data_IF_138569797606
#
_entry.id   IF_138569797606
#
_cell.length_a   1.000
_cell.length_b   1.000
_cell.length_c   1.000
_cell.angle_alpha   90.00
_cell.angle_beta   90.00
_cell.angle_gamma   90.00
#
_symmetry.space_group_name_H-M   'P 1'
#
loop_
_entity.id
_entity.type
_entity.pdbx_description
1 polymer ?
#
# COMPACT_ATOMS: atom_id res chain seq x y z
N UNK A 1 9.14 -0.37 -11.55
CA UNK A 1 10.34 -0.77 -11.46
C UNK A 1 10.20 -2.43 -11.60
N UNK A 2 10.26 -2.88 -13.22
CA UNK A 2 9.85 -4.58 -13.34
C UNK A 2 11.45 -4.63 -12.57
N UNK A 3 11.45 -5.04 -11.24
CA UNK A 3 12.84 -5.78 -10.51
C UNK A 3 13.22 -7.10 -11.57
N UNK A 4 14.30 -7.45 -12.39
CA UNK A 4 14.84 -7.75 -13.42
C UNK A 4 14.13 -9.53 -12.62
N UNK A 5 13.32 -9.97 -13.01
CA UNK A 5 12.81 -11.33 -12.74
C UNK A 5 13.39 -12.49 -12.78
N UNK A 6 14.76 -12.34 -13.79
CA UNK A 6 15.26 -13.45 -14.24
C UNK A 6 17.18 -13.34 -12.68
N UNK A 7 17.44 -12.12 -12.91
CA UNK A 7 18.16 -11.62 -11.50
C UNK A 7 17.60 -12.07 -10.07
N UNK A 8 16.58 -11.69 -9.82
CA UNK A 8 15.79 -12.55 -8.58
C UNK A 8 15.47 -13.75 -8.80
N UNK A 9 15.60 -14.23 -9.40
CA UNK A 9 15.68 -16.27 -9.80
C UNK A 9 16.64 -16.60 -9.64
N UNK A 10 17.97 -16.08 -10.12
CA UNK A 10 19.29 -16.07 -9.81
C UNK A 10 19.96 -16.21 -8.61
N UNK A 11 19.21 -14.92 -8.36
CA UNK A 11 19.17 -14.72 -6.43
C UNK A 11 19.19 -15.10 -5.80
N UNK A 12 18.06 -15.65 -5.71
CA UNK A 12 16.98 -16.89 -4.79
C UNK A 12 17.77 -18.20 -4.88
N UNK A 13 18.47 -18.28 -5.81
CA UNK A 13 19.01 -20.08 -6.85
C UNK A 13 20.47 -19.88 -5.69
N UNK A 14 20.95 -18.72 -4.76
CA UNK A 14 22.05 -18.82 -4.32
C UNK A 14 22.27 -19.26 -2.73
N UNK A 15 20.36 -19.07 -2.65
CA UNK A 15 20.24 -19.55 -0.95
C UNK A 15 21.13 -18.77 0.49
N UNK A 16 20.92 -17.66 -0.37
CA UNK A 16 22.16 -16.41 0.32
C UNK A 16 21.25 -15.81 1.89
N UNK A 17 19.98 -16.73 2.28
CA UNK A 17 19.16 -16.36 3.48
C UNK A 17 20.41 -15.85 5.05
N UNK A 18 21.26 -16.70 5.13
CA UNK A 18 22.26 -16.30 6.71
C UNK A 18 22.81 -14.65 6.32
N UNK A 19 23.73 -15.02 5.02
CA UNK A 19 24.51 -13.18 4.63
C UNK A 19 23.43 -12.03 4.48
N UNK A 20 21.74 -12.24 3.96
CA UNK A 20 21.12 -11.33 3.65
C UNK A 20 20.53 -10.79 5.11
N UNK A 21 20.19 -11.93 5.95
CA UNK A 21 19.64 -11.74 7.60
C UNK A 21 20.78 -10.32 8.15
N UNK A 22 21.94 -10.69 8.02
CA UNK A 22 22.93 -10.11 8.81
C UNK A 22 22.94 -8.77 8.02
N UNK A 23 22.63 -8.46 6.83
CA UNK A 23 22.90 -7.21 6.17
C UNK A 23 21.68 -5.89 6.73
N UNK A 24 21.22 -6.25 7.61
CA UNK A 24 19.79 -5.41 8.38
C UNK A 24 18.88 -4.79 7.20
N UNK A 25 18.56 -3.59 7.10
CA UNK A 25 17.03 -2.84 5.96
C UNK A 25 17.51 -3.30 4.70
N UNK A 26 18.93 -3.49 3.84
CA UNK A 26 18.40 -3.66 2.65
C UNK A 26 18.37 -5.11 2.26
N UNK A 27 19.42 -6.04 3.16
CA UNK A 27 19.46 -7.87 3.19
C UNK A 27 17.52 -8.16 3.46
N UNK A 28 16.94 -7.15 4.41
CA UNK A 28 15.71 -8.00 4.77
C UNK A 28 14.94 -7.39 3.50
N UNK A 29 14.58 -5.83 3.16
CA UNK A 29 14.10 -5.65 1.95
C UNK A 29 13.84 -6.77 0.97
N UNK A 30 15.63 -7.15 0.46
CA UNK A 30 15.92 -8.21 -0.56
C UNK A 30 15.09 -9.32 -0.40
N UNK A 31 15.41 -10.33 0.82
CA UNK A 31 14.77 -11.43 1.18
C UNK A 31 12.55 -11.05 0.90
N UNK A 32 12.50 -9.92 1.19
CA UNK A 32 10.94 -9.87 1.46
C UNK A 32 10.35 -9.33 -0.51
N UNK A 33 11.78 -9.09 -1.30
CA UNK A 33 11.02 -9.31 -2.61
C UNK A 33 11.29 -10.85 -2.75
N UNK A 34 11.95 -11.68 -2.47
CA UNK A 34 12.27 -13.02 -2.96
C UNK A 34 10.96 -13.89 -2.69
N UNK A 35 9.74 -13.07 -1.97
CA UNK A 35 8.12 -13.79 -1.62
C UNK A 35 7.62 -13.34 -3.10
N UNK A 36 8.06 -12.49 -3.75
CA UNK A 36 7.78 -12.40 -5.28
C UNK A 36 7.61 -13.42 -5.93
N UNK A 37 8.27 -14.30 -5.65
CA UNK A 37 8.81 -16.09 -6.68
C UNK A 37 8.31 -16.87 -5.98
N UNK A 38 7.32 -17.93 -6.29
CA UNK A 38 7.18 -19.41 -5.86
C UNK A 38 8.53 -20.28 -5.27
N UNK A 39 9.22 -19.93 -5.73
CA UNK A 39 10.50 -20.65 -5.26
C UNK A 39 11.54 -19.69 -4.22
N UNK A 40 11.21 -18.49 -3.94
CA UNK A 40 11.47 -17.80 -3.26
C UNK A 40 11.06 -18.33 -1.88
N UNK A 41 9.16 -17.84 -2.07
CA UNK A 41 8.47 -18.30 -0.95
C UNK A 41 8.73 -19.56 0.00
N UNK A 42 8.48 -20.70 -1.07
CA UNK A 42 8.54 -21.63 -0.43
C UNK A 42 10.04 -22.04 0.02
N UNK A 43 11.07 -21.18 -0.58
CA UNK A 43 12.43 -21.10 0.41
C UNK A 43 12.33 -20.35 1.50
N UNK A 44 11.82 -19.17 1.48
CA UNK A 44 11.68 -18.75 2.87
C UNK A 44 10.93 -18.84 3.98
N UNK A 45 9.44 -19.72 3.55
CA UNK A 45 8.84 -20.45 4.44
C UNK A 45 9.52 -21.45 5.15
N UNK A 46 10.53 -22.22 4.72
CA UNK A 46 11.40 -23.23 5.25
C UNK A 46 12.52 -22.09 6.65
N UNK A 47 12.62 -21.50 6.59
CA UNK A 47 12.72 -20.14 7.53
C UNK A 47 11.96 -19.71 8.34
N UNK A 48 12.10 -19.00 9.10
CA UNK A 48 10.83 -18.25 10.48
C UNK A 48 11.13 -16.96 9.90
N UNK A 49 11.53 -16.63 8.38
CA UNK A 49 11.56 -15.35 7.86
C UNK A 49 9.66 -14.74 7.98
N UNK A 50 9.23 -15.53 7.09
CA UNK A 50 8.13 -15.53 6.96
C UNK A 50 6.82 -15.22 8.10
N UNK A 51 7.04 -15.68 8.90
CA UNK A 51 6.40 -15.87 10.15
C UNK A 51 6.69 -14.71 11.17
N UNK A 52 8.18 -14.49 11.18
CA UNK A 52 8.54 -13.26 11.56
C UNK A 52 8.13 -11.90 11.04
N UNK A 53 8.05 -11.83 9.67
CA UNK A 53 7.76 -11.00 9.56
C UNK A 53 6.14 -10.51 9.50
N UNK A 54 5.40 -11.49 9.06
CA UNK A 54 3.81 -11.57 9.00
C UNK A 54 3.80 -10.70 10.58
N UNK A 55 4.34 -11.17 11.52
CA UNK A 55 3.63 -10.82 13.11
C UNK A 55 4.35 -9.48 13.10
N UNK A 56 5.10 -8.63 12.94
CA UNK A 56 6.32 -7.76 12.94
C UNK A 56 5.19 -6.69 11.80
N UNK A 57 4.98 -7.54 10.84
CA UNK A 57 3.67 -6.51 10.44
C UNK A 57 2.37 -6.22 10.47
N UNK A 58 1.67 -7.38 11.48
CA UNK A 58 0.93 -6.98 11.95
C UNK A 58 0.74 -6.64 13.04
N UNK A 59 1.69 -5.98 14.31
CA UNK A 59 1.95 -5.34 14.91
C UNK A 59 1.86 -4.05 14.55
N UNK A 60 3.34 -3.28 14.04
CA UNK A 60 3.51 -2.58 13.78
C UNK A 60 4.28 -1.92 12.35
N UNK A 61 4.39 -2.92 11.89
CA UNK A 61 5.17 -2.60 10.36
C UNK A 61 4.49 -1.52 9.38
N UNK A 62 3.13 -2.04 8.90
CA UNK A 62 2.01 -1.42 8.37
C UNK A 62 2.06 -0.11 8.90
N UNK A 63 2.13 0.38 10.04
CA UNK A 63 1.88 1.65 10.28
C UNK A 63 3.68 2.53 10.88
N UNK A 64 4.46 1.86 10.26
CA UNK A 64 5.97 2.06 10.23
C UNK A 64 6.03 2.54 8.98
N UNK A 65 5.61 1.87 8.15
CA UNK A 65 5.35 2.30 6.62
C UNK A 65 5.13 3.55 6.02
N UNK A 66 3.73 4.17 6.61
CA UNK A 66 2.88 5.57 6.53
C UNK A 66 4.12 6.15 7.11
N UNK A 67 4.97 6.28 7.96
CA UNK A 67 5.82 7.28 8.61
C UNK A 67 7.34 7.38 7.47
N UNK A 68 7.32 5.89 6.55
CA UNK A 68 8.69 6.11 5.74
C UNK A 68 8.16 6.40 4.38
N UNK A 69 7.15 6.27 3.99
CA UNK A 69 6.45 7.52 2.63
C UNK A 69 6.36 8.66 2.89
N UNK A 70 5.92 8.72 4.08
CA UNK A 70 5.53 10.46 4.49
C UNK A 70 6.80 11.35 4.72
N UNK A 71 7.78 10.51 5.00
CA UNK A 71 9.49 11.27 5.51
C UNK A 71 9.93 11.65 3.53
N UNK A 72 9.36 10.51 3.06
CA UNK A 72 10.17 10.67 1.73
C UNK A 72 9.02 11.68 0.86
N UNK A 73 8.26 11.57 0.89
CA UNK A 73 6.98 12.57 0.25
C UNK A 73 7.15 14.22 1.10
N UNK A 74 7.66 14.17 2.34
CA UNK A 74 8.40 15.44 2.75
C UNK A 74 9.71 15.97 2.03
N UNK A 75 10.67 15.36 2.28
CA UNK A 75 12.06 15.48 1.71
C UNK A 75 11.78 15.94 0.28
N UNK A 76 10.49 15.32 -0.72
CA UNK A 76 10.57 15.79 -2.11
C UNK A 76 9.94 16.77 -1.87
N UNK A 77 9.31 17.51 -1.25
CA UNK A 77 8.28 18.48 -1.32
C UNK A 77 9.10 19.70 -0.28
N UNK A 78 10.14 19.80 0.63
CA UNK A 78 11.04 20.73 1.06
C UNK A 78 12.13 21.24 0.58
N UNK A 79 12.51 19.73 -0.38
CA UNK A 79 13.70 20.41 -1.54
C UNK A 79 13.72 22.00 -2.22
N UNK A 80 13.97 22.66 -1.95
CA UNK A 80 13.88 24.16 -2.99
C UNK A 80 13.85 23.47 -4.63
N UNK A 81 13.83 22.65 -4.88
CA UNK A 81 13.95 22.50 -6.21
C UNK A 81 13.36 21.88 -7.36
N UNK A 82 11.64 22.78 -6.49
CA UNK A 82 10.52 22.52 -7.39
C UNK A 82 11.06 23.36 -8.54
N UNK A 83 11.90 23.75 -9.17
CA UNK A 83 12.51 24.66 -10.41
C UNK A 83 13.44 24.00 -11.35
N UNK A 84 13.92 22.73 -10.92
CA UNK A 84 14.52 22.13 -11.91
C UNK A 84 14.59 20.91 -12.29
N UNK A 85 13.88 20.00 -11.64
CA UNK A 85 14.10 18.40 -11.72
C UNK A 85 12.87 17.65 -10.98
N UNK A 86 12.09 16.74 -11.79
CA UNK A 86 11.31 15.96 -11.32
C UNK A 86 12.00 14.34 -10.14
N UNK A 87 11.81 15.03 -8.88
CA UNK A 87 12.28 14.01 -7.50
C UNK A 87 11.10 13.08 -7.87
N UNK A 88 11.54 12.06 -8.50
CA UNK A 88 10.90 10.72 -8.45
C UNK A 88 11.00 9.85 -6.84
N UNK A 89 9.94 10.36 -5.68
CA UNK A 89 9.19 9.22 -4.46
C UNK A 89 9.33 7.80 -4.63
N UNK A 90 10.46 7.14 -4.84
CA UNK A 90 10.33 5.90 -5.11
C UNK A 90 9.52 5.31 -3.31
N UNK A 91 8.85 4.45 -3.49
CA UNK A 91 7.07 3.69 -3.15
C UNK A 91 8.49 2.53 -2.35
N UNK A 92 8.72 2.77 -0.88
CA UNK A 92 9.18 1.18 -0.58
C UNK A 92 8.82 -0.45 -0.32
N UNK A 93 9.59 -0.90 -0.48
CA UNK A 93 8.90 -2.61 -0.57
C UNK A 93 7.77 -2.72 0.71
N UNK A 94 7.04 -3.71 0.10
CA UNK A 94 5.64 -3.81 1.28
C UNK A 94 5.53 -5.35 1.11
N UNK A 95 5.45 -5.81 2.48
CA UNK A 95 5.18 -7.32 2.55
C UNK A 95 4.34 -8.05 1.97
N UNK A 96 3.00 -7.15 2.22
CA UNK A 96 2.29 -8.11 1.39
C UNK A 96 1.54 -7.84 0.47
N UNK A 97 2.36 -6.31 -0.30
CA UNK A 97 2.43 -6.81 -1.82
C UNK A 97 3.27 -7.01 -2.56
N UNK A 98 4.03 -8.38 -2.00
CA UNK A 98 5.01 -9.41 -2.24
C UNK A 98 4.92 -10.68 -2.18
N UNK A 99 4.06 -10.61 -0.89
CA UNK A 99 3.20 -12.15 -0.72
C UNK A 99 1.89 -12.40 -1.56
N UNK A 100 1.40 -11.47 -2.04
CA UNK A 100 -0.19 -11.68 -3.02
C UNK A 100 0.80 -11.78 -5.06
N UNK A 101 1.82 -11.58 -4.79
CA UNK A 101 2.05 -12.08 -6.04
C UNK A 101 2.47 -14.01 -6.96
N UNK A 102 2.41 -14.41 -5.66
CA UNK A 102 2.17 -15.99 -5.38
C UNK A 102 0.88 -16.14 -5.16
N UNK A 103 0.34 -17.67 -5.20
CA UNK A 103 -1.24 -18.43 -4.43
C UNK A 103 -0.93 -18.64 -3.68
N UNK A 104 0.56 -19.34 -3.32
CA UNK A 104 0.44 -19.90 -1.98
C UNK A 104 0.75 -18.61 -0.88
N UNK A 105 1.33 -17.65 -1.12
CA UNK A 105 0.95 -16.16 -0.38
C UNK A 105 -0.35 -15.68 -0.30
N UNK A 106 -1.01 -15.61 -1.25
CA UNK A 106 -3.05 -15.12 -1.30
C UNK A 106 -3.26 -16.00 -0.01
N UNK A 107 -2.89 -17.81 0.01
CA UNK A 107 -3.41 -18.37 0.58
C UNK A 107 -3.32 -18.28 1.77
N UNK A 108 -1.49 -18.13 2.49
CA UNK A 108 -1.51 -17.85 3.61
C UNK A 108 -1.74 -16.79 4.43
N UNK A 109 -2.12 -15.44 3.47
CA UNK A 109 -2.68 -14.76 4.04
C UNK A 109 -4.20 -14.55 4.56
N UNK A 110 -5.00 -15.54 3.41
CA UNK A 110 -6.82 -15.89 4.21
C UNK A 110 -6.73 -16.88 5.63
N UNK A 111 -5.45 -18.14 5.16
CA UNK A 111 -5.69 -18.26 6.49
C UNK A 111 -5.36 -17.81 7.80
N UNK A 112 -4.45 -16.85 7.49
CA UNK A 112 -4.19 -15.57 8.97
C UNK A 112 -5.63 -15.03 8.70
N UNK A 113 -6.47 -14.54 8.39
CA UNK A 113 -7.21 -13.53 8.22
C UNK A 113 -6.79 -12.40 8.15
N UNK A 114 -5.72 -12.06 7.32
CA UNK A 114 -4.99 -10.61 7.23
C UNK A 114 -5.33 -9.83 7.12
N UNK A 115 -5.89 -10.16 5.39
CA UNK A 115 -6.76 -9.43 4.59
C UNK A 115 -7.99 -8.51 5.63
N UNK A 116 -8.68 -8.98 5.83
CA UNK A 116 -9.95 -9.14 6.56
C UNK A 116 -9.83 -8.07 7.60
N UNK A 117 -8.73 -8.23 8.40
CA UNK A 117 -8.42 -7.32 9.91
C UNK A 117 -8.22 -6.02 9.18
N UNK A 118 -7.53 -5.94 7.86
CA UNK A 118 -6.91 -4.37 7.55
C UNK A 118 -8.13 -4.01 6.77
N UNK A 119 -8.89 -4.58 6.15
CA UNK A 119 -10.40 -3.83 5.99
C UNK A 119 -11.48 -3.71 7.39
N UNK A 120 -11.11 -4.51 8.24
CA UNK A 120 -12.36 -3.87 9.45
C UNK A 120 -11.59 -2.69 10.12
N UNK A 121 -9.89 -2.73 9.62
CA UNK A 121 -9.20 -1.17 10.31
C UNK A 121 -10.06 -0.07 10.03
N UNK A 122 -10.25 -0.25 8.53
CA UNK A 122 -10.72 1.23 8.11
C UNK A 122 -12.19 1.62 8.58
N UNK A 123 -13.28 0.58 8.85
CA UNK A 123 -14.06 0.68 9.30
C UNK A 123 -14.45 0.94 11.30
N UNK A 124 -13.38 0.55 11.38
CA UNK A 124 -13.13 0.37 13.41
C UNK A 124 -13.48 2.08 13.99
N UNK A 125 -14.11 1.92 14.41
CA UNK A 125 -13.76 3.48 14.95
C UNK A 125 -13.12 3.86 16.40
N UNK A 126 -12.37 2.94 16.50
CA UNK A 126 -11.50 2.30 17.95
C UNK A 126 -9.83 2.61 16.74
N UNK A 127 -9.94 2.48 15.73
CA UNK A 127 -8.66 2.70 15.11
C UNK A 127 -8.52 4.02 14.89
N UNK A 128 -7.17 4.01 15.12
CA UNK A 128 -6.53 5.57 15.14
C UNK A 128 -6.53 6.04 13.05
N UNK A 129 -6.12 7.76 12.89
CA UNK A 129 -5.69 8.09 11.69
C UNK A 129 -4.43 7.16 11.10
N UNK A 130 -3.61 6.67 12.47
CA UNK A 130 -2.30 6.55 11.40
C UNK A 130 -2.30 4.75 10.96
N UNK A 131 -3.27 3.87 12.10
CA UNK A 131 -3.72 2.37 11.88
C UNK A 131 -4.49 2.50 10.68
N UNK A 132 -5.39 3.29 10.01
CA UNK A 132 -6.32 3.67 8.60
C UNK A 132 -5.98 3.66 7.77
N UNK A 133 -4.92 4.73 7.92
CA UNK A 133 -3.77 4.66 6.68
C UNK A 133 -2.66 3.91 6.64
N UNK A 134 -2.00 2.99 8.03
CA UNK A 134 -1.27 1.89 7.50
C UNK A 134 -2.06 0.77 6.27
N UNK A 135 -3.66 0.45 7.62
CA UNK A 135 -4.13 -0.50 6.69
C UNK A 135 -4.44 -0.17 4.86
N UNK A 136 -4.77 1.31 4.54
CA UNK A 136 -5.15 1.82 3.19
C UNK A 136 -3.62 1.29 2.32
N UNK A 137 -2.18 1.38 2.80
CA UNK A 137 -1.26 1.16 1.56
C UNK A 137 -1.19 -0.35 2.01
N UNK A 138 -1.12 -1.20 2.80
CA UNK A 138 -1.67 -2.58 3.10
C UNK A 138 -2.81 -3.24 1.92
N UNK A 139 -2.94 -2.93 1.43
CA UNK A 139 -4.84 -2.93 1.02
C UNK A 139 -4.09 -2.39 -0.92
N UNK A 140 -3.29 -1.64 -0.86
CA UNK A 140 -2.91 -0.43 -1.85
C UNK A 140 -1.87 -1.52 -2.73
N UNK A 141 -1.05 -1.96 -1.93
CA UNK A 141 0.10 -2.62 -2.17
C UNK A 141 0.04 -4.42 -2.33
N UNK A 142 -1.98 -4.69 -1.95
CA UNK A 142 -2.56 -5.65 -2.60
C UNK A 142 -2.83 -5.57 -3.73
N UNK A 143 -4.09 -4.55 -3.90
CA UNK A 143 -4.73 -4.11 -5.30
C UNK A 143 -3.95 -3.68 -6.46
N UNK A 144 -2.39 -3.84 -6.51
CA UNK A 144 -1.70 -3.50 -7.56
C UNK A 144 -1.13 -4.60 -8.05
N UNK A 145 -1.11 -5.29 -7.68
CA UNK A 145 -0.71 -6.53 -7.93
C UNK A 145 -1.93 -7.50 -8.86
N UNK A 146 -1.59 -8.26 -9.91
CA UNK A 146 -2.63 -8.62 -10.72
C UNK A 146 -2.96 -9.77 -10.23
N UNK A 147 -3.02 -10.80 -9.15
CA UNK A 147 -3.27 -11.41 -8.09
C UNK A 147 -3.57 -11.00 -7.39
N UNK A 148 -3.72 -10.41 -6.53
CA UNK A 148 -4.26 -9.95 -5.60
C UNK A 148 -5.39 -8.85 -5.85
N UNK A 149 -5.47 -8.46 -6.87
CA UNK A 149 -6.54 -7.96 -7.22
C UNK A 149 -8.12 -8.41 -7.68
N UNK A 150 -7.40 -9.70 -8.43
CA UNK A 150 -8.35 -10.62 -8.83
C UNK A 150 -8.77 -11.63 -7.67
N UNK A 151 -8.07 -12.29 -6.96
CA UNK A 151 -8.72 -12.64 -6.43
C UNK A 151 -8.92 -12.34 -4.55
N UNK A 152 -8.56 -11.34 -4.35
CA UNK A 152 -9.22 -10.05 -2.92
C UNK A 152 -9.84 -8.99 -3.21
N UNK A 153 -9.30 -8.76 -4.24
CA UNK A 153 -10.37 -6.77 -4.49
C UNK A 153 -11.73 -6.73 -4.89
N UNK A 154 -12.00 -7.80 -5.70
CA UNK A 154 -13.01 -8.21 -6.19
C UNK A 154 -14.26 -9.07 -5.41
N UNK A 155 -13.52 -9.78 -4.88
CA UNK A 155 -14.41 -10.61 -3.62
C UNK A 155 -14.81 -9.84 -2.61
N UNK A 156 -14.41 -8.75 -2.03
CA UNK A 156 -14.56 -7.87 -0.64
C UNK A 156 -15.00 -6.30 -1.79
N UNK A 157 -14.78 -6.44 -2.34
CA UNK A 157 -15.68 -4.53 -3.46
C UNK A 157 -14.65 -3.56 -2.54
N UNK A 158 -13.46 -4.44 -2.40
CA UNK A 158 -12.38 -2.76 -2.01
C UNK A 158 -12.29 -1.49 -2.45
N UNK A 159 -12.65 -1.45 -3.93
CA UNK A 159 -12.49 -0.19 -4.37
C UNK A 159 -14.01 0.66 -3.81
N UNK A 160 -15.12 0.16 -3.67
CA UNK A 160 -16.10 1.05 -2.87
C UNK A 160 -15.70 1.13 -1.46
N UNK A 161 -15.43 0.60 -0.86
CA UNK A 161 -14.83 0.71 0.61
C UNK A 161 -13.75 1.90 0.53
N UNK A 162 -12.55 1.70 -0.25
CA UNK A 162 -11.65 2.99 -0.06
C UNK A 162 -12.32 4.35 -0.27
N UNK A 163 -13.04 4.03 -1.87
CA UNK A 163 -13.61 4.92 -1.95
C UNK A 163 -14.95 6.06 -1.01
N UNK A 164 -15.27 4.62 -0.22
CA UNK A 164 -15.95 5.72 1.16
C UNK A 164 -15.66 6.51 2.29
N UNK A 165 -14.25 5.55 1.96
CA UNK A 165 -13.32 6.30 3.07
C UNK A 165 -13.17 7.69 2.41
N UNK A 166 -12.41 7.69 1.70
CA UNK A 166 -12.25 8.47 1.17
C UNK A 166 -12.97 10.02 0.72
N UNK A 167 -14.29 9.54 0.89
CA UNK A 167 -15.52 10.54 0.99
C UNK A 167 -16.64 10.93 2.34
N UNK A 168 -15.98 9.76 3.66
CA UNK A 168 -17.05 10.41 4.86
C UNK A 168 -15.97 10.46 5.83
N UNK A 169 -14.69 9.58 5.80
CA UNK A 169 -13.61 9.82 6.73
C UNK A 169 -13.69 10.86 7.49
N UNK A 170 -13.62 11.35 8.63
CA UNK A 170 -13.32 12.47 9.11
C UNK A 170 -12.36 13.03 9.27
N UNK A 171 -11.45 12.52 9.56
CA UNK A 171 -10.53 12.69 9.29
C UNK A 171 -9.31 12.94 7.67
N UNK A 172 -9.01 14.20 7.45
CA UNK A 172 -8.71 14.69 6.18
C UNK A 172 -7.42 13.65 5.92
N UNK A 173 -6.63 13.72 7.13
CA UNK A 173 -4.99 12.81 6.60
C UNK A 173 -5.76 11.52 5.97
N UNK A 174 -6.32 10.68 6.35
CA UNK A 174 -7.06 9.56 5.61
C UNK A 174 -7.68 9.71 4.55
N UNK A 175 -8.63 10.55 4.33
CA UNK A 175 -8.76 11.21 3.19
C UNK A 175 -7.67 11.61 1.81
N UNK A 176 -7.06 12.04 2.32
CA UNK A 176 -5.51 12.42 1.50
C UNK A 176 -4.84 11.36 1.07
N UNK A 177 -4.93 10.15 2.32
CA UNK A 177 -3.64 8.84 1.99
C UNK A 177 -4.68 7.94 0.77
N UNK A 178 -6.00 8.32 0.29
CA UNK A 178 -6.81 7.36 -0.47
C UNK A 178 -6.41 8.05 -1.83
N UNK A 179 -6.36 8.89 -2.34
CA UNK A 179 -5.93 9.44 -3.35
C UNK A 179 -4.37 8.50 -3.96
N UNK A 180 -3.25 8.60 -2.92
CA UNK A 180 -2.45 8.18 -3.15
C UNK A 180 -2.50 6.54 -3.55
N UNK A 181 -3.00 5.98 -2.67
CA UNK A 181 -3.26 4.41 -2.64
C UNK A 181 -4.55 4.05 -3.91
N UNK A 182 -5.27 4.85 -3.94
CA UNK A 182 -5.76 4.63 -5.19
C UNK A 182 -5.72 4.59 -6.79
N UNK A 183 -4.72 6.03 -6.55
CA UNK A 183 -3.66 6.10 -7.62
C UNK A 183 -2.57 4.64 -8.15
N UNK A 184 -2.16 4.07 -6.50
CA UNK A 184 -1.40 2.93 -6.94
C UNK A 184 -2.12 1.99 -7.39
N UNK A 185 -3.27 1.66 -7.07
CA UNK A 185 -3.99 0.58 -7.30
C UNK A 185 -4.08 0.22 -9.33
N UNK A 186 -4.66 1.62 -8.89
CA UNK A 186 -4.68 2.17 -11.03
C UNK A 186 -3.62 1.60 -11.81
N UNK A 187 -2.46 1.44 -11.50
CA UNK A 187 -1.80 0.79 -12.40
C UNK A 187 -2.02 -0.39 -12.79
N UNK A 188 -3.25 -1.31 -12.41
CA UNK A 188 -3.82 -2.57 -12.91
C UNK A 188 -5.30 -1.91 -14.19
N UNK A 189 -5.19 -2.39 -15.45
CA UNK A 189 -5.95 -1.70 -16.15
C UNK A 189 -7.09 -2.30 -15.78
N UNK A 190 -7.83 -3.14 -15.18
CA UNK A 190 -8.77 -3.37 -14.25
C UNK A 190 -9.17 -2.61 -13.55
N UNK A 191 -8.29 -2.47 -12.68
CA UNK A 191 -8.85 -1.40 -11.75
C UNK A 191 -8.97 0.18 -12.42
N UNK A 192 -8.10 0.38 -13.04
CA UNK A 192 -8.43 2.03 -13.83
C UNK A 192 -9.93 1.61 -14.66
N UNK A 193 -10.53 1.11 -15.16
CA UNK A 193 -11.61 1.21 -15.72
C UNK A 193 -12.71 0.76 -14.76
N UNK A 194 -12.81 0.31 -13.53
CA UNK A 194 -13.43 -0.22 -12.40
C UNK A 194 -13.82 1.17 -11.53
N UNK A 195 -12.17 1.80 -11.18
CA UNK A 195 -12.31 3.52 -10.43
C UNK A 195 -12.70 4.48 -11.81
N UNK A 196 -13.11 4.51 -13.14
CA UNK A 196 -13.56 5.02 -13.97
C UNK A 196 -14.82 5.13 -13.82
N UNK A 197 -15.38 3.58 -13.74
CA UNK A 197 -17.30 3.43 -13.50
C UNK A 197 -17.13 4.40 -12.64
N UNK A 198 -17.20 4.82 -10.97
CA UNK A 198 -17.32 5.03 -9.83
C UNK A 198 -16.77 6.27 -9.86
N UNK A 199 -16.23 7.01 -11.50
CA UNK A 199 -16.34 8.38 -11.34
C UNK A 199 -15.11 9.01 -10.33
N UNK A 200 -14.03 8.06 -10.77
CA UNK A 200 -12.62 8.25 -10.29
C UNK A 200 -11.17 8.22 -11.67
N UNK A 201 -10.66 9.20 -11.68
CA UNK A 201 -9.72 9.06 -12.54
C UNK A 201 -8.46 9.29 -12.50
N UNK A 202 -7.53 8.40 -12.92
CA UNK A 202 -5.53 8.53 -13.14
C UNK A 202 -5.10 8.28 -14.02
N UNK A 203 -4.18 9.14 -14.53
CA UNK A 203 -3.22 9.24 -15.53
C UNK A 203 -2.04 8.26 -15.37
N UNK A 204 -1.92 7.30 -15.96
CA UNK A 204 -1.25 5.61 -15.79
C UNK A 204 -0.19 6.44 -15.34
N UNK A 205 0.71 7.34 -15.63
CA UNK A 205 2.05 7.87 -15.14
C UNK A 205 2.30 8.18 -13.61
N UNK A 206 0.76 8.65 -13.05
CA UNK A 206 1.19 9.43 -11.89
C UNK A 206 0.74 8.84 -10.87
N UNK A 207 0.99 8.40 -9.70
CA UNK A 207 0.64 7.91 -8.29
C UNK A 207 -0.61 8.49 -7.62
N UNK A 208 -1.40 9.34 -8.34
CA UNK A 208 -2.75 9.25 -7.82
C UNK A 208 -4.03 9.43 -8.65
N UNK A 209 -4.84 9.45 -7.91
CA UNK A 209 -6.67 9.02 -8.80
C UNK A 209 -7.46 10.18 -8.01
N UNK A 210 -7.71 11.03 -8.98
CA UNK A 210 -9.12 12.30 -8.04
C UNK A 210 -9.85 11.53 -8.75
N UNK A 211 -11.54 12.27 -8.27
CA UNK A 211 -12.72 12.03 -8.50
C UNK A 211 -12.66 13.08 -9.59
N UNK A 212 -14.01 12.37 -10.47
CA UNK A 212 -13.86 13.05 -11.89
C UNK A 212 -14.46 14.36 -11.70
N UNK A 213 -15.43 14.47 -10.59
CA UNK A 213 -15.98 15.77 -10.51
C UNK A 213 -15.48 16.32 -8.66
N UNK A 214 -15.36 17.07 -8.85
CA UNK A 214 -14.83 17.68 -7.69
C UNK A 214 -15.52 18.55 -6.60
N UNK A 215 -16.90 19.17 -7.25
CA UNK A 215 -17.75 19.93 -6.57
C UNK A 215 -18.57 18.99 -6.18
N UNK A 216 -18.75 17.97 -6.29
CA UNK A 216 -19.91 17.50 -5.66
C UNK A 216 -19.35 16.00 -4.47
N UNK A 217 -18.05 15.56 -4.67
CA UNK A 217 -17.33 14.70 -4.28
C UNK A 217 -17.67 13.92 -2.73
N UNK A 218 -17.58 15.52 -1.72
CA UNK A 218 -17.69 15.48 -0.51
C UNK A 218 -16.10 15.02 0.35
N UNK A 219 -14.83 14.86 -0.51
CA UNK A 219 -13.72 14.43 0.14
C UNK A 219 -13.14 15.71 0.46
N UNK A 220 -13.32 16.57 0.08
CA UNK A 220 -12.83 18.40 0.33
C UNK A 220 -13.65 18.88 1.43
N UNK A 221 -14.80 18.04 1.60
CA UNK A 221 -16.17 18.91 2.60
C UNK A 221 -15.65 18.68 3.91
N UNK A 222 -15.62 19.40 4.39
CA UNK A 222 -14.75 20.45 5.99
C UNK A 222 -15.78 20.51 6.69
N UNK A 223 -16.43 19.53 7.67
CA UNK A 223 -17.72 20.02 8.66
C UNK A 223 -16.55 21.63 9.60
N UNK A 224 -17.50 22.94 9.26
CA UNK A 224 -17.14 23.39 10.33
C UNK A 224 -17.36 23.58 11.18
N UNK A 225 -16.07 23.27 12.37
CA UNK A 225 -16.16 23.11 13.53
C UNK A 225 -16.98 24.56 14.31
N UNK A 226 -18.14 25.04 14.77
CA UNK A 226 -18.72 26.24 14.91
C UNK A 226 -18.41 27.59 15.96
N UNK A 227 -16.92 27.03 16.09
CA UNK A 227 -16.09 27.92 16.86
C UNK A 227 -15.27 29.24 15.56
N UNK A 228 -15.57 30.20 15.82
CA UNK A 228 -15.26 31.54 14.82
C UNK A 228 -13.51 30.97 15.11
N UNK A 229 -13.02 30.84 14.23
CA UNK A 229 -11.31 30.77 14.74
C UNK A 229 -10.85 32.52 15.42
N UNK A 230 -10.73 32.42 16.95
CA UNK A 230 -9.89 33.37 17.46
C UNK A 230 -8.48 33.46 16.55
N UNK A 231 -8.24 34.18 15.71
CA UNK A 231 -7.31 34.77 15.42
C UNK A 231 -6.53 35.96 16.01
N UNK A 232 -5.91 35.97 16.21
CA UNK A 232 -4.70 37.37 17.45
C UNK A 232 -4.62 38.31 16.30
#
# INVERSE_FOLDING_TARGET
>A
VACNTSLLDSLISKRAFDVLSTMGKPGKELLTRFLSRTTGFSYLSSTNFVDNELIFWKATGYVSYVKSVESSLADAFASSVWRKGTTQVSVPVHLYGELVQTKEGIKLLEQKGDFEDFLGLLCSDKATSLQKRGALWVLAHIGKTKLGYKELFVKYDVLRTIIHIATHCTCLAVRGTCFYVLGLICTTRSAARALQNLGWESKRESFICVPMAVKDCGVFTVKDCGTEPLWP
#
